data_IF_018546077875
#
_entry.id   IF_018546077875
#
_cell.length_a   1.000
_cell.length_b   1.000
_cell.length_c   1.000
_cell.angle_alpha   90.00
_cell.angle_beta   90.00
_cell.angle_gamma   90.00
#
_symmetry.space_group_name_H-M   'P 1'
#
loop_
_entity.id
_entity.type
_entity.pdbx_description
1 polymer ?
#
# COMPACT_ATOMS: atom_id res chain seq x y z
N UNK A 1 12.67 -24.19 -8.08
CA UNK A 1 11.81 -23.55 -6.68
C UNK A 1 11.96 -22.09 -6.90
N UNK A 2 10.88 -21.76 -8.25
CA UNK A 2 10.70 -19.99 -8.28
C UNK A 2 9.91 -19.83 -6.98
N UNK A 3 10.46 -19.31 -5.80
CA UNK A 3 9.70 -18.64 -4.77
C UNK A 3 9.16 -17.44 -5.29
N UNK A 4 7.81 -17.54 -5.36
CA UNK A 4 6.66 -16.35 -6.00
C UNK A 4 6.95 -15.89 -4.60
N UNK A 5 7.16 -14.98 -4.35
CA UNK A 5 7.05 -14.12 -2.90
C UNK A 5 6.41 -13.47 -3.34
N UNK A 6 5.12 -13.62 -3.04
CA UNK A 6 3.74 -12.42 -3.50
C UNK A 6 4.12 -11.83 -2.43
N UNK A 7 4.85 -10.47 -2.15
CA UNK A 7 4.80 -9.82 -1.33
C UNK A 7 3.40 -9.45 -0.23
N UNK A 8 2.53 -9.80 0.23
CA UNK A 8 1.73 -9.08 0.82
C UNK A 8 1.26 -8.06 0.95
N UNK A 9 0.15 -7.33 0.50
CA UNK A 9 0.43 -5.40 0.58
C UNK A 9 0.55 -5.09 2.16
N UNK A 10 0.29 -6.11 3.38
CA UNK A 10 0.71 -5.61 4.21
C UNK A 10 1.51 -6.31 4.90
N UNK A 11 2.67 -6.78 4.45
CA UNK A 11 4.53 -6.82 4.89
C UNK A 11 5.12 -5.47 4.24
N UNK A 12 4.76 -5.15 2.67
CA UNK A 12 5.09 -3.89 2.57
C UNK A 12 4.91 -2.58 3.32
N UNK A 13 3.91 -2.59 3.79
CA UNK A 13 3.36 -1.52 4.77
C UNK A 13 3.95 -1.66 5.59
N UNK A 14 4.10 -2.80 6.49
CA UNK A 14 5.32 -2.76 8.08
C UNK A 14 6.22 -2.49 7.40
N UNK A 15 6.89 -2.93 7.31
CA UNK A 15 8.77 -2.35 6.28
C UNK A 15 8.69 -1.08 6.36
N UNK A 16 7.69 -0.55 5.65
CA UNK A 16 8.12 1.05 5.49
C UNK A 16 7.60 1.51 6.44
N UNK A 17 6.56 1.28 7.45
CA UNK A 17 6.11 2.04 8.97
C UNK A 17 7.69 1.44 9.79
N UNK A 18 8.10 0.33 9.77
CA UNK A 18 9.53 -0.36 10.45
C UNK A 18 10.69 1.04 10.17
N UNK A 19 10.46 1.54 8.98
CA UNK A 19 11.53 2.69 8.69
C UNK A 19 10.87 4.04 9.38
N UNK A 20 9.65 3.91 9.05
CA UNK A 20 9.00 5.59 9.42
C UNK A 20 9.52 5.85 10.69
N UNK A 21 9.02 5.05 11.52
CA UNK A 21 8.87 5.35 13.22
C UNK A 21 10.52 5.41 13.59
N UNK A 22 11.69 5.57 12.96
CA UNK A 22 13.33 5.72 13.45
C UNK A 22 13.11 6.81 12.59
N UNK A 23 12.62 7.56 11.94
CA UNK A 23 12.53 9.32 11.92
C UNK A 23 12.71 9.82 13.00
N UNK A 24 13.40 11.04 13.48
CA UNK A 24 13.31 11.62 14.53
C UNK A 24 13.19 13.46 13.79
N UNK A 25 12.56 13.66 14.25
CA UNK A 25 11.07 13.20 15.39
C UNK A 25 10.61 12.68 14.83
N UNK A 26 9.66 11.63 15.59
CA UNK A 26 9.06 11.01 15.35
C UNK A 26 7.70 11.36 14.48
N UNK A 27 7.64 11.05 13.48
CA UNK A 27 5.77 11.22 12.45
C UNK A 27 4.37 10.71 13.65
N UNK A 28 3.81 12.35 13.36
CA UNK A 28 2.34 11.21 13.83
C UNK A 28 1.89 10.39 12.51
N UNK A 29 0.87 9.66 13.24
CA UNK A 29 0.00 8.45 12.54
C UNK A 29 -0.17 9.53 10.82
N UNK A 30 -0.99 10.07 11.01
CA UNK A 30 -1.41 11.06 9.83
C UNK A 30 -0.55 11.28 9.03
N UNK A 31 0.45 12.19 9.70
CA UNK A 31 1.81 12.40 8.69
C UNK A 31 2.58 11.44 7.77
N UNK A 32 2.03 10.18 8.40
CA UNK A 32 3.30 8.94 8.03
C UNK A 32 2.42 8.81 6.98
N UNK A 33 0.89 8.36 6.84
CA UNK A 33 0.20 7.93 5.76
C UNK A 33 0.14 9.47 4.96
N UNK A 34 0.01 10.54 5.15
CA UNK A 34 0.71 11.64 3.99
C UNK A 34 1.68 10.89 2.97
N UNK A 35 2.68 10.84 4.01
CA UNK A 35 3.71 11.06 3.16
C UNK A 35 4.34 9.36 2.64
N UNK A 36 3.55 8.28 3.29
CA UNK A 36 3.46 6.80 2.42
C UNK A 36 2.39 7.26 1.20
N UNK A 37 1.34 8.13 1.13
CA UNK A 37 0.65 8.60 -0.13
C UNK A 37 1.42 8.59 -1.40
N UNK A 38 2.33 9.88 -0.87
CA UNK A 38 3.25 10.57 -2.02
C UNK A 38 4.32 9.94 -2.78
N UNK A 39 4.83 8.83 -1.80
CA UNK A 39 5.65 7.72 -2.33
C UNK A 39 5.17 6.42 -3.20
N UNK A 40 3.82 6.44 -3.37
CA UNK A 40 3.33 5.50 -4.15
C UNK A 40 3.28 6.07 -5.83
N UNK A 41 2.86 4.88 -6.35
CA UNK A 41 2.89 5.06 -8.04
C UNK A 41 1.70 5.88 -8.39
N UNK A 42 1.17 6.23 -9.00
CA UNK A 42 0.25 7.19 -10.18
C UNK A 42 -0.95 6.55 -10.02
N UNK A 43 -0.96 5.13 -10.79
CA UNK A 43 -1.85 4.39 -11.00
C UNK A 43 -2.23 3.53 -9.23
N UNK A 44 -1.43 3.85 -8.44
CA UNK A 44 -1.98 3.20 -6.69
C UNK A 44 -2.86 4.41 -6.06
N UNK A 45 -2.54 5.79 -6.13
CA UNK A 45 -2.74 6.62 -5.78
C UNK A 45 -4.59 6.77 -5.72
N UNK A 46 -4.91 6.73 -7.20
CA UNK A 46 -5.90 7.11 -7.56
C UNK A 46 -6.92 6.24 -6.43
N UNK A 47 -6.60 5.09 -6.21
CA UNK A 47 -7.66 4.34 -5.16
C UNK A 47 -7.27 4.29 -4.01
N UNK A 48 -6.07 4.56 -3.41
CA UNK A 48 -5.64 4.99 -2.10
C UNK A 48 -6.18 6.68 -1.82
N UNK A 49 -6.68 7.24 -2.74
CA UNK A 49 -7.64 8.54 -2.10
C UNK A 49 -8.97 8.23 -1.20
N UNK A 50 -9.59 6.97 -1.36
CA UNK A 50 -10.35 7.07 -0.62
C UNK A 50 -10.35 6.63 0.69
N UNK A 51 -9.19 6.68 1.00
CA UNK A 51 -8.45 6.44 2.48
C UNK A 51 -7.66 7.38 3.33
N UNK A 52 -7.56 8.56 2.58
CA UNK A 52 -7.07 9.87 3.35
C UNK A 52 -8.16 10.39 4.39
N UNK A 53 -7.05 10.52 5.41
CA UNK A 53 -7.49 10.46 6.49
C UNK A 53 -8.36 9.62 7.40
N UNK A 54 -7.56 8.78 7.18
CA UNK A 54 -7.97 7.02 8.13
C UNK A 54 -6.77 6.24 8.47
N UNK A 55 -7.26 5.47 9.51
CA UNK A 55 -5.92 4.99 9.91
C UNK A 55 -5.13 3.69 9.39
N UNK A 56 -3.97 3.30 9.85
CA UNK A 56 -3.22 2.49 9.05
C UNK A 56 -3.75 1.10 8.67
N UNK A 57 -4.37 0.66 9.60
CA UNK A 57 -5.22 -0.16 9.54
C UNK A 57 -6.36 -0.70 8.01
N UNK A 58 -6.88 1.15 8.29
CA UNK A 58 -7.77 0.96 6.93
C UNK A 58 -7.08 0.81 5.62
N UNK A 59 -6.17 1.50 5.75
CA UNK A 59 -5.21 1.70 4.67
C UNK A 59 -4.48 0.20 4.10
N UNK A 60 -3.79 -0.76 5.23
CA UNK A 60 -3.42 -1.85 4.52
C UNK A 60 -4.98 -2.52 4.08
N UNK A 61 -5.93 -2.75 4.74
CA UNK A 61 -7.49 -3.31 4.21
C UNK A 61 -7.62 -2.92 2.66
N UNK A 62 -7.16 -1.77 2.61
CA UNK A 62 -8.07 -0.92 1.11
C UNK A 62 -6.88 -1.48 -0.08
N UNK A 63 -5.82 -1.32 0.84
CA UNK A 63 -4.82 -1.54 -0.48
C UNK A 63 -4.64 -2.95 -0.89
N UNK A 64 -4.58 -3.88 0.18
CA UNK A 64 -4.72 -4.98 -0.44
C UNK A 64 -6.02 -5.30 -1.38
N UNK A 65 -6.92 -5.06 -1.23
CA UNK A 65 -8.61 -5.43 -1.71
C UNK A 65 -8.21 -4.47 -3.14
N UNK A 66 -7.32 -3.51 -3.52
CA UNK A 66 -7.23 -2.85 -4.79
C UNK A 66 -6.26 -3.76 -5.41
N UNK A 67 -4.81 -4.09 -4.82
CA UNK A 67 -3.86 -4.91 -5.59
C UNK A 67 -4.27 -5.99 -6.08
N UNK A 68 -5.22 -6.65 -5.17
CA UNK A 68 -5.98 -8.23 -5.95
C UNK A 68 -6.92 -7.63 -7.13
N UNK A 69 -7.89 -6.60 -7.06
CA UNK A 69 -8.58 -6.05 -8.13
C UNK A 69 -7.71 -6.33 -9.42
N UNK A 70 -6.67 -5.09 -9.14
CA UNK A 70 -5.37 -4.76 -10.27
C UNK A 70 -5.33 -6.16 -10.86
N UNK A 71 -4.56 -7.08 -10.13
CA UNK A 71 -4.13 -8.39 -10.65
C UNK A 71 -5.16 -9.44 -11.35
N UNK A 72 -6.48 -9.18 -10.71
CA UNK A 72 -7.16 -9.87 -11.08
C UNK A 72 -7.58 -9.45 -12.57
N UNK A 73 -7.49 -8.30 -12.81
CA UNK A 73 -8.15 -7.48 -13.83
C UNK A 73 -6.91 -7.74 -15.17
N UNK A 74 -5.55 -7.58 -14.64
CA UNK A 74 -4.31 -8.14 -15.65
C UNK A 74 -3.95 -9.49 -16.31
N UNK A 75 -4.74 -10.57 -15.42
CA UNK A 75 -5.30 -11.95 -15.62
C UNK A 75 -6.34 -11.74 -16.81
N UNK A 76 -7.32 -11.04 -16.95
CA UNK A 76 -8.50 -11.48 -17.82
C UNK A 76 -8.23 -10.34 -18.79
N UNK A 77 -7.11 -9.74 -19.48
CA UNK A 77 -7.33 -9.03 -20.18
C UNK A 77 -5.37 -9.85 -20.42
N UNK A 78 -5.28 -10.77 -20.39
CA UNK A 78 -4.51 -11.32 -21.11
C UNK A 78 -4.72 -13.07 -21.56
N UNK A 79 -5.54 -12.67 -21.73
CA UNK A 79 -6.68 -14.07 -22.61
C UNK A 79 -7.65 -13.58 -23.72
N UNK A 80 -7.05 -12.01 -23.77
CA UNK A 80 -7.37 -11.76 -25.42
C UNK A 80 -7.02 -11.85 -26.42
#
# INVERSE_FOLDING_TARGET
MSKIIIEIFCDYVIRWMEQAIRIKPQMKELEMIDVFFQGQEADYFHYLLFVVGKTFFDVIKIGEMVKNGIEYEKIISQDD
#
